data_IF_517939871608
#
_entry.id   IF_517939871608
#
_cell.length_a   1.000
_cell.length_b   1.000
_cell.length_c   1.000
_cell.angle_alpha   90.00
_cell.angle_beta   90.00
_cell.angle_gamma   90.00
#
_symmetry.space_group_name_H-M   'P 1'
#
loop_
_entity.id
_entity.type
_entity.pdbx_description
1 polymer ?
#
# COMPACT_ATOMS: atom_id res chain seq x y z
N UNK A 1 -6.43 16.91 6.17
CA UNK A 1 -5.10 16.46 5.54
C UNK A 1 -4.77 15.50 5.00
N UNK A 2 -5.05 15.13 3.90
CA UNK A 2 -5.16 13.42 3.41
C UNK A 2 -3.01 12.95 3.56
N UNK A 3 -3.27 12.06 3.87
CA UNK A 3 -2.17 11.50 4.68
C UNK A 3 -1.44 10.19 3.81
N UNK A 4 -2.65 9.82 2.98
CA UNK A 4 -2.39 8.36 2.47
C UNK A 4 -2.71 8.85 0.70
N UNK A 5 -2.65 8.14 -0.34
CA UNK A 5 -3.47 8.34 -1.57
C UNK A 5 -4.32 7.42 -1.55
N UNK A 6 -5.34 7.46 -2.66
CA UNK A 6 -6.55 6.36 -2.38
C UNK A 6 -6.64 5.64 -3.58
N UNK A 7 -7.50 4.83 -3.26
CA UNK A 7 -7.99 3.54 -4.20
C UNK A 7 -8.26 4.07 -5.77
N UNK A 8 -8.62 5.13 -5.99
CA UNK A 8 -9.25 6.07 -7.25
C UNK A 8 -7.73 6.39 -7.89
N UNK A 9 -7.04 7.33 -7.08
CA UNK A 9 -5.31 7.73 -7.15
C UNK A 9 -4.85 5.61 -7.77
N UNK A 10 -4.68 5.11 -7.60
CA UNK A 10 -4.51 3.57 -7.78
C UNK A 10 -4.92 2.98 -9.33
N UNK A 11 -6.19 3.02 -9.22
CA UNK A 11 -7.08 3.24 -10.59
C UNK A 11 -6.69 4.54 -11.64
N UNK A 12 -5.92 5.11 -11.74
CA UNK A 12 -5.69 6.44 -12.43
C UNK A 12 -4.13 5.66 -13.28
N UNK A 13 -3.61 5.12 -12.51
CA UNK A 13 -2.49 4.27 -12.77
C UNK A 13 -2.43 3.36 -13.83
N UNK A 14 -1.69 3.25 -15.64
CA UNK A 14 -1.35 2.47 -16.48
C UNK A 14 -0.69 0.89 -15.62
N UNK A 15 -0.97 -0.23 -16.50
CA UNK A 15 -0.54 -1.43 -16.12
C UNK A 15 0.88 -1.19 -16.09
N UNK A 16 2.09 -0.52 -16.98
CA UNK A 16 3.24 -0.30 -16.23
C UNK A 16 3.52 0.50 -14.77
N UNK A 17 3.14 1.42 -15.30
CA UNK A 17 3.09 2.23 -13.58
C UNK A 17 2.67 1.61 -11.98
N UNK A 18 1.63 0.45 -12.50
CA UNK A 18 0.69 -0.46 -11.95
C UNK A 18 2.38 -1.64 -10.91
N UNK A 19 2.73 -1.99 -11.97
CA UNK A 19 3.62 -3.18 -12.12
C UNK A 19 4.94 -2.63 -11.23
N UNK A 20 5.70 -1.02 -12.09
CA UNK A 20 6.87 -0.47 -11.80
C UNK A 20 6.62 -0.40 -10.11
N UNK A 21 5.38 0.20 -9.56
CA UNK A 21 5.12 0.63 -8.44
C UNK A 21 5.20 -0.86 -7.62
N UNK A 22 4.65 -1.45 -7.84
CA UNK A 22 4.62 -2.71 -6.99
C UNK A 22 5.80 -3.10 -6.87
N UNK A 23 7.12 -3.36 -7.85
CA UNK A 23 8.60 -3.77 -7.80
C UNK A 23 9.54 -2.20 -6.86
N UNK A 24 8.67 -1.26 -6.38
CA UNK A 24 9.17 -0.43 -5.80
C UNK A 24 9.14 -0.34 -4.35
N UNK A 25 7.47 -0.74 -3.98
CA UNK A 25 6.87 -1.05 -3.04
C UNK A 25 7.80 -2.44 -1.93
N UNK A 26 8.06 -2.15 -0.37
CA UNK A 26 8.91 -3.01 0.22
C UNK A 26 7.74 -2.97 1.21
N UNK A 27 6.36 -3.79 1.23
CA UNK A 27 5.48 -3.94 2.28
C UNK A 27 5.86 -3.92 3.56
N UNK A 28 5.37 -3.15 4.81
CA UNK A 28 6.08 -3.45 5.94
C UNK A 28 4.81 -3.41 6.93
N UNK A 29 4.95 -4.10 8.43
CA UNK A 29 4.12 -4.07 8.95
C UNK A 29 2.83 -2.52 9.30
N UNK A 30 1.68 -2.90 9.26
CA UNK A 30 0.75 -1.49 9.42
C UNK A 30 0.32 -0.84 8.17
N UNK A 31 1.38 -0.86 7.18
CA UNK A 31 1.15 -0.66 5.77
C UNK A 31 -0.48 -0.75 5.61
N UNK A 32 -1.34 0.21 4.90
CA UNK A 32 -2.40 0.42 4.22
C UNK A 32 -2.08 0.12 2.91
N UNK A 33 -2.80 -0.88 2.15
CA UNK A 33 -2.97 -1.92 1.17
C UNK A 33 -4.26 -1.77 0.44
N UNK A 34 -4.09 -1.96 -0.80
CA UNK A 34 -5.49 -2.15 -1.72
C UNK A 34 -5.09 -3.63 -2.21
N UNK A 35 -6.31 -4.56 -2.00
CA UNK A 35 -6.63 -5.75 -2.57
C UNK A 35 -7.04 -6.17 -3.88
N UNK A 36 -6.80 -6.53 -4.83
CA UNK A 36 -7.41 -6.72 -6.20
C UNK A 36 -7.73 -7.71 -6.70
N UNK A 37 -9.31 -8.54 -6.20
CA UNK A 37 -9.45 -10.06 -6.38
C UNK A 37 -10.05 -10.02 -7.44
N UNK A 38 -9.69 -11.15 -8.12
CA UNK A 38 -10.42 -11.29 -9.46
C UNK A 38 -11.56 -12.05 -9.14
N UNK A 39 -13.18 -11.74 -9.41
CA UNK A 39 -14.52 -12.11 -9.53
C UNK A 39 -14.83 -12.65 -10.63
N UNK A 40 -14.81 -12.23 -11.59
CA UNK A 40 -14.91 -12.62 -13.59
C UNK A 40 -13.86 -12.36 -14.27
N UNK A 41 -13.07 -13.63 -14.30
CA UNK A 41 -12.20 -13.75 -14.97
C UNK A 41 -12.56 -13.22 -17.20
N UNK A 42 -13.47 -13.80 -17.18
CA UNK A 42 -13.99 -13.38 -18.77
C UNK A 42 -14.56 -12.03 -18.99
N UNK A 43 -15.22 -11.15 -17.97
CA UNK A 43 -15.44 -9.98 -18.18
C UNK A 43 -14.39 -9.33 -17.44
N UNK A 44 -13.30 -9.34 -16.81
CA UNK A 44 -11.82 -9.08 -16.45
C UNK A 44 -12.95 -8.02 -15.20
N UNK A 45 -13.82 -8.28 -14.12
CA UNK A 45 -14.12 -7.38 -13.05
C UNK A 45 -12.98 -8.17 -11.62
N UNK A 46 -12.97 -6.76 -11.45
CA UNK A 46 -11.75 -7.38 -9.76
C UNK A 46 -12.65 -6.36 -9.00
N UNK A 47 -13.33 -7.23 -7.43
CA UNK A 47 -13.30 -6.51 -6.23
C UNK A 47 -11.88 -5.82 -5.82
N UNK A 48 -12.02 -4.40 -5.34
CA UNK A 48 -10.70 -3.94 -4.72
C UNK A 48 -11.59 -3.18 -3.56
N UNK A 49 -10.37 -3.73 -2.35
CA UNK A 49 -11.05 -3.26 -0.96
C UNK A 49 -9.64 -2.39 -0.21
N UNK A 50 -9.62 -1.91 0.62
CA UNK A 50 -8.73 -1.39 1.40
C UNK A 50 -8.16 -2.01 2.86
N UNK A 51 -7.04 -2.76 2.82
CA UNK A 51 -6.65 -3.40 4.22
C UNK A 51 -5.36 -3.18 4.62
N UNK A 52 -5.08 -3.40 6.10
CA UNK A 52 -3.85 -2.71 7.49
C UNK A 52 -3.41 -4.02 7.16
N UNK A 53 -1.80 -4.23 6.67
CA UNK A 53 -1.05 -5.61 6.90
C UNK A 53 -0.62 -5.80 8.25
N UNK A 54 -1.25 -6.76 8.80
CA UNK A 54 -1.02 -7.43 9.49
C UNK A 54 0.32 -8.02 10.11
N UNK A 55 1.06 -8.81 8.92
CA UNK A 55 1.89 -9.94 8.88
C UNK A 55 2.88 -9.85 7.33
N UNK A 56 3.91 -9.71 6.70
CA UNK A 56 4.32 -9.87 5.64
C UNK A 56 4.93 -11.36 5.83
N UNK A 57 5.00 -12.37 5.16
CA UNK A 57 5.84 -13.33 4.99
C UNK A 57 6.25 -13.79 3.80
N UNK A 58 7.52 -13.83 3.51
CA UNK A 58 8.64 -14.14 2.26
C UNK A 58 9.04 -15.94 2.11
N UNK A 59 8.46 -16.18 1.09
CA UNK A 59 8.65 -17.76 1.48
C UNK A 59 10.23 -18.27 -0.38
N UNK A 60 10.79 -18.58 0.19
CA UNK A 60 12.08 -18.76 -0.83
C UNK A 60 11.44 -20.36 -1.70
N UNK A 61 11.38 -20.23 -2.74
CA UNK A 61 10.48 -20.86 -3.67
C UNK A 61 11.79 -21.29 -4.73
N UNK A 62 11.75 -22.68 -5.68
CA UNK A 62 12.78 -23.04 -6.61
C UNK A 62 13.16 -21.90 -7.98
N UNK A 63 11.87 -20.88 -7.94
CA UNK A 63 12.20 -20.27 -8.85
C UNK A 63 12.22 -18.41 -8.80
N UNK A 64 12.32 -18.89 -7.27
CA UNK A 64 12.82 -16.90 -6.78
C UNK A 64 11.91 -16.88 -5.08
N UNK A 65 11.40 -16.05 -5.22
CA UNK A 65 10.32 -15.17 -3.95
C UNK A 65 9.42 -14.91 -4.09
N UNK A 66 8.48 -16.02 -3.05
CA UNK A 66 7.26 -15.32 -3.22
C UNK A 66 6.92 -14.51 -1.71
N UNK A 67 6.17 -13.41 -2.37
CA UNK A 67 5.72 -12.77 -1.04
C UNK A 67 4.08 -12.79 -0.61
N UNK A 68 3.75 -13.11 0.89
CA UNK A 68 2.34 -12.75 1.33
C UNK A 68 1.99 -11.87 2.05
N UNK A 69 1.34 -11.50 1.54
CA UNK A 69 0.50 -9.99 2.98
C UNK A 69 -0.63 -10.88 3.47
N UNK A 70 -0.67 -10.18 4.96
CA UNK A 70 -1.90 -10.79 5.83
C UNK A 70 -2.30 -9.75 6.42
N UNK A 71 -3.77 -9.97 6.46
CA UNK A 71 -4.99 -8.38 7.02
C UNK A 71 -4.42 -8.58 8.62
N UNK A 72 -4.35 -7.57 9.33
CA UNK A 72 -4.32 -7.37 10.42
C UNK A 72 -5.75 -7.55 11.28
N UNK A 73 -6.34 -7.86 10.40
CA UNK A 73 -7.70 -8.40 11.23
C UNK A 73 -8.17 -9.91 11.11
N UNK A 74 -7.52 -10.60 10.04
CA UNK A 74 -7.20 -11.76 10.01
C UNK A 74 -6.42 -12.37 11.24
N UNK A 75 -5.14 -11.75 11.74
CA UNK A 75 -4.35 -11.84 12.60
C UNK A 75 -4.74 -11.85 14.22
N UNK A 76 -5.57 -10.99 14.27
CA UNK A 76 -6.16 -10.51 15.55
C UNK A 76 -7.41 -12.08 16.03
N UNK A 77 -7.93 -12.64 14.66
CA UNK A 77 -9.15 -13.90 14.69
C UNK A 77 -7.82 -15.10 15.18
N UNK A 78 -6.99 -14.93 14.44
CA UNK A 78 -5.96 -16.26 14.58
C UNK A 78 -5.26 -16.32 16.29
N UNK A 79 -5.20 -14.98 16.88
CA UNK A 79 -4.51 -14.89 17.90
C UNK A 79 -5.58 -15.09 19.36
N UNK A 80 -6.81 -14.77 19.19
CA UNK A 80 -8.01 -14.87 19.80
C UNK A 80 -8.33 -16.65 19.80
N UNK A 81 -7.92 -17.46 19.09
CA UNK A 81 -8.52 -19.05 18.71
C UNK A 81 -7.50 -19.91 19.57
N UNK A 82 -6.14 -19.59 19.87
CA UNK A 82 -5.05 -20.23 20.80
C UNK A 82 -6.19 -19.82 21.97
N UNK A 83 -6.41 -18.74 22.87
CA UNK A 83 -7.23 -18.71 23.92
C UNK A 83 -8.42 -19.14 24.48
N UNK A 84 -8.79 -19.70 23.28
CA UNK A 84 -10.68 -19.84 23.26
C UNK A 84 -10.51 -21.55 22.70
N UNK A 85 -9.53 -22.32 22.89
CA UNK A 85 -9.52 -23.70 22.00
C UNK A 85 -9.64 -24.84 23.29
N UNK A 86 -10.33 -24.82 24.45
CA UNK A 86 -10.55 -25.42 25.14
C UNK A 86 -12.11 -26.11 25.60
N UNK A 87 -12.57 -25.36 25.19
CA UNK A 87 -14.21 -25.61 25.56
C UNK A 87 -14.80 -25.78 24.40
N UNK A 88 -15.59 -27.36 24.20
CA UNK A 88 -16.63 -27.69 22.88
C UNK A 88 -16.83 -27.81 21.82
N UNK A 89 -16.07 -29.03 21.60
CA UNK A 89 -16.58 -29.73 20.29
C UNK A 89 -17.88 -30.71 20.44
N UNK A 90 -18.88 -29.30 20.41
CA UNK A 90 -20.45 -30.30 20.01
C UNK A 90 -20.55 -30.29 18.20
N UNK A 91 -20.41 -31.14 17.94
CA UNK A 91 -20.23 -31.70 16.19
C UNK A 91 -21.92 -31.93 15.58
N UNK A 92 -22.21 -30.40 15.53
CA UNK A 92 -23.68 -30.56 14.68
C UNK A 92 -23.29 -30.95 13.72
N UNK A 93 -24.49 -32.15 13.23
CA UNK A 93 -24.95 -32.82 11.83
C UNK A 93 -24.80 -31.71 10.48
N UNK A 94 -24.25 -31.21 10.21
CA UNK A 94 -23.93 -30.14 8.88
C UNK A 94 -25.56 -30.76 7.68
N UNK A 95 -26.27 -30.25 7.57
CA UNK A 95 -27.20 -30.37 6.56
C UNK A 95 -26.67 -30.27 5.21
N UNK A 96 -26.49 -30.43 3.81
CA UNK A 96 -26.24 -30.39 2.88
C UNK A 96 -27.07 -29.11 1.94
N UNK A 97 -28.01 -28.05 2.45
CA UNK A 97 -29.32 -27.38 1.42
C UNK A 97 -28.63 -25.92 1.48
N UNK A 98 -27.66 -25.81 2.63
CA UNK A 98 -27.72 -24.26 3.04
C UNK A 98 -26.15 -23.36 2.47
N UNK A 99 -25.56 -24.64 1.48
CA UNK A 99 -24.14 -24.12 1.45
C UNK A 99 -24.27 -23.04 0.03
N UNK A 100 -24.49 -21.37 0.68
CA UNK A 100 -24.83 -20.50 0.43
C UNK A 100 -23.29 -19.77 0.01
N UNK A 101 -22.98 -20.22 -1.22
CA UNK A 101 -21.96 -19.93 -1.53
C UNK A 101 -21.24 -18.17 -2.00
N UNK A 102 -21.73 -17.81 -0.49
CA UNK A 102 -21.05 -16.23 -0.36
C UNK A 102 -19.56 -16.22 -0.23
N UNK A 103 -19.50 -15.05 -1.00
CA UNK A 103 -18.24 -14.82 -1.53
C UNK A 103 -17.60 -14.10 -0.36
N UNK A 104 -16.32 -15.31 0.09
CA UNK A 104 -15.33 -14.60 1.48
C UNK A 104 -14.26 -13.97 0.66
N UNK A 105 -13.94 -13.06 1.26
CA UNK A 105 -12.61 -12.81 1.72
C UNK A 105 -11.61 -13.42 2.35
N UNK A 106 -10.05 -13.40 1.32
CA UNK A 106 -9.27 -14.19 1.20
C UNK A 106 -8.80 -13.29 2.62
N UNK A 107 -8.10 -14.04 3.34
CA UNK A 107 -6.89 -13.34 4.67
C UNK A 107 -5.81 -13.26 4.86
N UNK A 108 -5.64 -13.81 3.54
CA UNK A 108 -3.75 -14.23 2.91
C UNK A 108 -3.90 -13.64 1.12
N UNK A 109 -3.10 -12.91 1.07
CA UNK A 109 -2.75 -12.32 0.00
C UNK A 109 -1.49 -12.20 -1.21
N UNK A 110 -1.37 -12.28 -2.17
CA UNK A 110 0.05 -12.34 -2.95
C UNK A 110 0.24 -11.00 -3.78
N UNK A 111 1.76 -10.68 -3.08
CA UNK A 111 1.99 -9.34 -3.44
C UNK A 111 1.76 -8.68 -4.97
N UNK A 112 1.16 -9.60 -5.67
CA UNK A 112 1.71 -9.32 -7.14
C UNK A 112 -0.26 -8.99 -7.10
N UNK A 113 -0.92 -9.28 -6.29
CA UNK A 113 -2.56 -8.92 -6.20
C UNK A 113 -2.88 -8.04 -5.26
N UNK A 114 -1.95 -7.00 -4.87
CA UNK A 114 -1.87 -5.71 -4.10
C UNK A 114 -1.25 -4.58 -4.57
N UNK A 115 -1.94 -3.40 -3.92
CA UNK A 115 -0.46 -2.12 -4.30
C UNK A 115 -1.03 -1.15 -3.44
N UNK A 116 0.06 -0.61 -3.00
CA UNK A 116 0.40 0.46 -1.55
C UNK A 116 -0.63 1.28 -1.60
N UNK A 117 -1.22 1.75 -0.90
CA UNK A 117 -1.59 3.11 -0.19
C UNK A 117 -1.00 4.23 0.23
N UNK A 118 -0.29 4.38 -0.38
CA UNK A 118 1.13 5.30 0.09
C UNK A 118 0.88 6.48 1.03
N UNK A 119 1.26 6.59 1.99
CA UNK A 119 1.52 7.41 3.06
C UNK A 119 3.01 8.64 2.06
N UNK A 120 2.82 9.61 2.90
CA UNK A 120 3.58 11.11 2.92
C UNK A 120 5.19 10.12 2.83
N UNK A 121 5.84 9.14 4.00
CA UNK A 121 6.87 8.82 4.19
C UNK A 121 7.04 7.59 3.11
N UNK A 122 6.59 6.62 2.52
CA UNK A 122 6.53 6.28 1.48
C UNK A 122 6.92 6.56 -0.01
N UNK A 123 6.16 7.70 -0.26
CA UNK A 123 6.19 8.69 -1.49
C UNK A 123 7.75 9.28 -1.27
N UNK A 124 8.04 9.55 -0.29
CA UNK A 124 9.61 10.29 -0.36
C UNK A 124 10.12 9.26 -0.74
N UNK A 125 10.24 7.85 0.12
CA UNK A 125 11.06 6.96 0.03
C UNK A 125 11.82 6.24 -1.46
N UNK A 126 10.27 5.65 -2.52
CA UNK A 126 10.28 5.88 -3.69
C UNK A 126 10.87 6.72 -4.84
N UNK A 127 10.57 8.40 -4.05
CA UNK A 127 11.00 9.33 -4.88
C UNK A 127 12.86 9.07 -4.73
N UNK A 128 13.08 8.74 -3.97
CA UNK A 128 14.41 9.20 -3.45
C UNK A 128 14.92 7.96 -4.26
N UNK A 129 14.18 6.95 -4.29
CA UNK A 129 14.65 5.52 -5.02
C UNK A 129 14.82 5.06 -6.57
N UNK A 130 14.05 6.53 -6.83
CA UNK A 130 13.97 6.59 -8.43
C UNK A 130 15.16 7.35 -8.58
N UNK A 131 16.05 8.42 -7.62
CA UNK A 131 17.06 9.39 -8.11
C UNK A 131 16.05 10.77 -8.89
N UNK A 132 14.38 10.50 -8.66
CA UNK A 132 13.77 11.40 -8.67
C UNK A 132 13.79 13.18 -8.53
N UNK A 133 14.76 14.14 -9.83
CA UNK A 133 15.01 15.20 -9.24
C UNK A 133 16.67 15.12 -8.60
N UNK A 134 17.46 14.41 -8.98
CA UNK A 134 18.66 14.09 -8.69
C UNK A 134 19.87 15.25 -9.36
N UNK A 135 19.01 16.20 -9.64
CA UNK A 135 19.77 17.85 -9.58
C UNK A 135 19.30 19.14 -8.30
N UNK A 136 18.42 18.57 -8.01
CA UNK A 136 17.32 19.54 -7.46
C UNK A 136 15.99 19.44 -5.69
N UNK A 137 16.60 17.67 -5.92
CA UNK A 137 15.38 17.63 -4.76
C UNK A 137 15.71 18.54 -3.50
N UNK A 138 14.80 18.95 -2.77
CA UNK A 138 14.74 19.60 -1.84
C UNK A 138 13.57 20.41 -1.07
N UNK A 139 13.32 19.60 0.10
CA UNK A 139 11.91 19.84 1.03
C UNK A 139 12.10 20.80 1.93
N UNK A 140 11.76 21.54 2.28
CA UNK A 140 11.89 22.55 3.60
C UNK A 140 10.51 22.80 4.58
N UNK A 141 10.62 22.23 5.42
CA UNK A 141 9.72 22.24 6.14
C UNK A 141 10.04 23.34 7.81
N UNK A 142 9.13 24.62 7.61
CA UNK A 142 9.25 25.75 8.62
C UNK A 142 8.44 25.52 9.78
N UNK A 143 8.79 25.07 10.91
CA UNK A 143 7.91 25.74 12.16
C UNK A 143 8.48 26.71 13.32
N UNK A 144 8.06 28.01 13.02
CA UNK A 144 8.17 28.65 14.18
C UNK A 144 9.98 29.34 13.45
N UNK A 145 11.22 29.28 14.15
CA UNK A 145 12.50 29.45 13.83
C UNK A 145 13.43 28.30 13.15
N UNK A 146 12.46 27.09 13.52
CA UNK A 146 13.03 26.05 13.06
C UNK A 146 12.76 25.78 11.39
N UNK A 147 13.90 25.49 11.17
CA UNK A 147 14.21 25.19 9.61
C UNK A 147 14.39 23.28 9.36
N UNK A 148 13.53 22.58 8.98
CA UNK A 148 13.73 20.96 8.77
C UNK A 148 13.70 20.92 7.12
N UNK A 149 14.93 20.34 6.98
CA UNK A 149 15.43 20.16 5.73
C UNK A 149 15.52 18.75 5.00
N UNK A 150 15.05 18.12 4.17
CA UNK A 150 15.55 16.92 3.66
C UNK A 150 15.52 17.30 2.05
N UNK A 151 17.00 16.40 1.32
CA UNK A 151 17.15 16.73 0.04
C UNK A 151 18.89 17.31 0.07
N UNK A 152 18.94 17.46 -0.89
CA UNK A 152 20.72 18.21 -0.66
C UNK A 152 20.68 19.56 -0.58
N UNK A 153 22.31 19.81 0.50
CA UNK A 153 22.05 21.41 0.67
C UNK A 153 22.36 21.82 -0.33
N UNK A 154 20.90 22.62 -1.22
CA UNK A 154 21.18 23.62 -2.32
C UNK A 154 21.92 25.04 -1.42
N UNK A 155 23.37 24.93 -1.64
CA UNK A 155 24.03 26.40 -1.76
C UNK A 155 23.36 27.73 -2.21
N UNK A 156 22.50 27.66 -3.32
CA UNK A 156 21.69 28.89 -3.77
C UNK A 156 20.30 28.44 -4.67
N UNK A 157 19.98 29.28 -3.12
CA UNK A 157 18.23 28.72 -3.81
C UNK A 157 17.78 29.87 -4.40
N UNK A 158 17.52 29.79 -5.79
CA UNK A 158 16.97 30.50 -6.84
C UNK A 158 15.67 30.57 -6.60
N UNK A 159 14.78 31.22 -5.48
CA UNK A 159 13.52 31.60 -5.57
C UNK A 159 12.86 31.79 -7.12
N UNK A 160 12.09 30.93 -7.16
CA UNK A 160 11.62 31.08 -8.55
C UNK A 160 10.16 31.64 -8.63
N UNK A 161 9.97 32.44 -7.24
CA UNK A 161 8.67 32.62 -6.88
C UNK A 161 7.80 31.54 -6.64
N UNK A 162 7.56 31.53 -5.44
CA UNK A 162 6.33 30.82 -4.42
C UNK A 162 5.34 31.19 -5.15
N UNK A 163 4.82 30.68 -6.68
CA UNK A 163 3.52 30.30 -6.86
C UNK A 163 3.27 29.44 -6.03
N UNK A 164 2.59 29.52 -4.95
CA UNK A 164 1.54 28.56 -3.99
C UNK A 164 0.46 28.16 -4.72
N UNK A 165 0.35 27.55 -5.10
CA UNK A 165 -0.49 26.30 -5.69
C UNK A 165 -1.07 25.74 -3.93
N UNK A 166 -2.29 26.26 -3.58
CA UNK A 166 -2.86 25.74 -2.69
C UNK A 166 -2.90 23.92 -2.66
N UNK A 167 -2.63 22.91 -3.12
CA UNK A 167 -2.11 21.93 -3.37
C UNK A 167 -2.32 21.11 -2.41
N UNK A 168 -2.60 20.12 -1.95
CA UNK A 168 -2.58 19.14 -0.31
C UNK A 168 -1.15 18.71 -0.95
N UNK A 169 0.22 18.39 0.24
CA UNK A 169 1.49 17.60 0.44
C UNK A 169 1.30 16.50 -0.41
N UNK A 170 0.01 15.62 -0.12
CA UNK A 170 -0.06 13.97 -0.54
C UNK A 170 -0.23 14.12 -2.24
N UNK A 171 -1.10 15.19 -2.69
CA UNK A 171 -1.19 15.21 -4.07
C UNK A 171 0.10 15.67 -5.01
N UNK A 172 0.54 16.28 -4.42
CA UNK A 172 1.99 17.03 -4.70
C UNK A 172 3.03 15.89 -4.99
N UNK A 173 3.35 15.41 -3.67
CA UNK A 173 4.00 14.18 -3.64
C UNK A 173 3.95 12.99 -4.39
N UNK A 174 2.21 12.74 -4.76
CA UNK A 174 1.67 11.54 -5.83
C UNK A 174 1.97 12.20 -7.09
N UNK A 175 1.87 13.24 -7.76
CA UNK A 175 1.79 13.78 -8.87
C UNK A 175 3.62 13.05 -9.37
N UNK A 176 4.35 13.51 -8.57
CA UNK A 176 5.97 13.45 -8.38
C UNK A 176 6.47 11.93 -8.69
N UNK A 177 5.18 10.86 -8.09
CA UNK A 177 5.88 9.70 -7.54
C UNK A 177 5.10 8.93 -9.53
N UNK A 178 4.17 9.31 -9.79
CA UNK A 178 3.31 8.92 -11.25
C UNK A 178 4.20 9.55 -12.34
N UNK A 179 5.10 10.23 -12.11
CA UNK A 179 6.02 11.01 -13.12
C UNK A 179 7.42 10.22 -13.27
N UNK A 180 7.42 9.64 -12.07
CA UNK A 180 8.90 8.71 -11.36
C UNK A 180 8.86 7.10 -11.91
N UNK A 181 7.43 6.68 -12.02
CA UNK A 181 7.22 5.46 -12.38
C UNK A 181 6.74 5.25 -13.36
#
# INVERSE_FOLDING_TARGET
MKHHITIENLMELSEYQRDRLNDLWTPQRYDLAAGFLCKDAENNEYDVFEFVLGHVSIKETGSGYYMTLMNLEALRSWGAQEDTAEEEADMEEYSEEDFIFEYERPDVYSKGDCMPLLNIGQMLEILNKCGYGGGNFYVNFRKGNNDWAIGRDIEQYIDYGTDYNEEELCDVLWTAVKEAI
#
